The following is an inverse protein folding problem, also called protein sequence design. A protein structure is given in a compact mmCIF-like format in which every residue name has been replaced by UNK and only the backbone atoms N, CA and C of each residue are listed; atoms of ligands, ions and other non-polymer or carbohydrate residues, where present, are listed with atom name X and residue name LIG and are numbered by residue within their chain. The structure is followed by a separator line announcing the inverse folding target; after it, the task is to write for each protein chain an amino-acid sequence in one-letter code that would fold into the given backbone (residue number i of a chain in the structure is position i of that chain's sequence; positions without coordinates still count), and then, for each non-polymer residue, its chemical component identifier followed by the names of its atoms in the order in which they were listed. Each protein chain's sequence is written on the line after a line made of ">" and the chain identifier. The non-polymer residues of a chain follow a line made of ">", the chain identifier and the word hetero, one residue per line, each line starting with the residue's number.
data_IF_001070000870
#
_entry.id   IF_001070000870
#
_cell.length_a   1.000
_cell.length_b   1.000
_cell.length_c   1.000
_cell.angle_alpha   90.00
_cell.angle_beta   90.00
_cell.angle_gamma   90.00
#
_symmetry.space_group_name_H-M   'P 1'
#
loop_
_entity.id
_entity.type
_entity.pdbx_description
1 polymer ?
#
# COMPACT_ATOMS: atom_id res chain seq x y z
N UNK A 1 -19.63 -10.19 14.20
CA UNK A 1 -18.22 -9.32 13.72
C UNK A 1 -18.54 -7.75 14.18
N UNK A 2 -17.80 -7.34 14.62
CA UNK A 2 -17.91 -5.83 15.15
C UNK A 2 -16.58 -5.24 14.40
N UNK A 3 -16.59 -4.58 13.18
CA UNK A 3 -16.37 -3.91 12.71
C UNK A 3 -15.13 -2.92 13.66
N UNK A 4 -14.02 -2.60 13.89
CA UNK A 4 -13.59 -2.08 14.89
C UNK A 4 -12.83 -0.95 13.65
N UNK A 5 -13.90 0.49 13.41
CA UNK A 5 -13.89 1.43 12.61
C UNK A 5 -12.74 2.23 13.76
N UNK A 6 -11.22 2.71 13.00
CA UNK A 6 -10.13 3.30 13.04
C UNK A 6 -9.99 4.61 12.58
N UNK A 7 -10.30 5.66 13.43
CA UNK A 7 -10.38 6.76 13.08
C UNK A 7 -9.04 7.44 13.70
N UNK A 8 -8.15 8.08 12.59
CA UNK A 8 -7.12 9.27 13.06
C UNK A 8 -7.57 10.74 13.01
N UNK A 9 -7.96 11.04 14.04
CA UNK A 9 -8.09 12.79 14.03
C UNK A 9 -7.16 13.15 14.47
N UNK A 10 -5.97 14.36 13.47
CA UNK A 10 -5.23 14.72 13.83
C UNK A 10 -5.53 15.88 14.97
N UNK A 11 -4.98 15.70 16.08
CA UNK A 11 -4.79 16.89 16.97
C UNK A 11 -3.83 18.68 16.50
N UNK A 12 -5.01 19.70 16.78
CA UNK A 12 -4.75 20.36 16.14
C UNK A 12 -3.56 21.52 17.37
N UNK A 13 -2.52 22.31 17.48
CA UNK A 13 -2.54 23.16 18.65
C UNK A 13 -1.46 23.92 18.26
N UNK A 14 -1.51 25.30 17.77
CA UNK A 14 -1.16 26.66 17.50
C UNK A 14 0.18 27.00 17.65
N UNK A 15 1.89 27.37 17.55
CA UNK A 15 2.61 28.08 17.63
C UNK A 15 3.29 28.46 16.62
N UNK A 16 2.98 30.00 16.40
CA UNK A 16 3.31 30.97 15.07
C UNK A 16 4.80 30.48 15.02
N UNK A 17 5.84 29.60 14.66
CA UNK A 17 7.05 29.60 13.57
C UNK A 17 6.83 29.87 12.16
N UNK A 18 7.09 30.61 11.40
CA UNK A 18 7.21 31.14 10.19
C UNK A 18 8.11 29.90 9.03
N UNK A 19 7.48 28.41 9.76
CA UNK A 19 8.17 27.47 8.77
C UNK A 19 7.38 28.54 7.66
N UNK A 20 7.87 28.25 6.63
CA UNK A 20 7.53 28.18 5.21
C UNK A 20 7.03 26.81 4.95
N UNK A 21 5.62 26.46 4.88
CA UNK A 21 5.32 25.17 4.40
C UNK A 21 6.16 24.77 3.43
N UNK A 22 7.39 23.52 3.58
CA UNK A 22 8.17 22.72 3.15
C UNK A 22 6.69 21.92 2.29
N UNK A 23 6.56 22.28 1.42
CA UNK A 23 5.45 21.25 0.66
C UNK A 23 6.56 19.83 0.19
N UNK A 24 6.38 19.34 1.40
CA UNK A 24 6.94 18.38 1.57
C UNK A 24 6.77 17.10 0.23
N UNK A 25 7.70 17.23 -0.69
CA UNK A 25 7.24 16.80 -1.95
C UNK A 25 7.31 14.99 -1.03
N UNK A 26 6.35 14.39 -1.35
CA UNK A 26 5.78 12.97 -0.86
C UNK A 26 6.50 12.37 -1.78
N UNK A 27 7.64 10.97 -1.64
CA UNK A 27 8.14 10.61 -2.49
C UNK A 27 7.69 9.31 -3.58
N UNK A 28 7.94 10.03 -4.28
CA UNK A 28 7.54 8.95 -5.67
C UNK A 28 8.63 8.62 -6.63
N UNK A 29 8.18 7.31 -7.46
CA UNK A 29 9.14 6.66 -8.00
C UNK A 29 8.47 6.54 -9.69
N UNK A 30 9.37 6.41 -10.62
CA UNK A 30 9.34 6.07 -11.97
C UNK A 30 9.99 4.68 -11.99
N UNK A 31 8.86 3.67 -12.29
CA UNK A 31 8.70 2.12 -12.89
C UNK A 31 7.98 2.17 -14.19
N UNK A 32 9.33 2.00 -14.92
CA UNK A 32 9.01 1.96 -16.71
C UNK A 32 7.81 3.16 -17.10
N UNK A 33 6.66 2.91 -17.28
CA UNK A 33 6.08 3.82 -17.94
C UNK A 33 5.39 4.37 -16.77
N UNK A 34 5.12 3.59 -15.70
CA UNK A 34 4.69 3.54 -14.33
C UNK A 34 4.87 4.90 -13.70
N UNK A 35 4.18 5.71 -13.08
CA UNK A 35 4.61 6.30 -11.66
C UNK A 35 3.85 6.35 -10.10
N UNK A 36 4.39 6.46 -8.87
CA UNK A 36 3.36 6.21 -8.15
C UNK A 36 4.07 7.04 -7.39
N UNK A 37 3.30 7.14 -5.81
CA UNK A 37 3.70 8.28 -4.82
C UNK A 37 3.50 7.71 -3.70
N UNK A 38 4.26 7.98 -2.72
CA UNK A 38 3.99 7.22 -1.14
C UNK A 38 2.90 8.63 -0.77
N UNK A 39 1.50 7.89 -0.44
CA UNK A 39 0.50 8.84 0.11
C UNK A 39 0.78 8.92 1.99
N UNK A 40 1.33 7.59 2.76
CA UNK A 40 1.42 7.45 3.68
C UNK A 40 2.45 6.53 4.33
N UNK A 41 3.19 6.07 4.67
CA UNK A 41 4.37 5.45 5.57
C UNK A 41 4.65 5.20 7.01
N UNK A 42 4.21 3.90 7.39
CA UNK A 42 4.77 3.63 9.02
C UNK A 42 5.31 2.83 8.86
N UNK A 43 4.97 1.74 10.25
CA UNK A 43 5.95 0.38 10.91
C UNK A 43 4.73 -0.46 10.59
N UNK A 44 2.96 -0.14 9.88
CA UNK A 44 1.95 -0.54 10.48
C UNK A 44 0.75 -0.65 8.98
N UNK A 45 1.39 0.22 8.40
CA UNK A 45 0.50 0.48 7.05
C UNK A 45 1.64 1.62 5.79
N UNK A 46 1.60 0.95 4.72
CA UNK A 46 1.98 1.71 3.36
C UNK A 46 0.88 1.93 2.44
N UNK A 47 0.50 3.18 1.98
CA UNK A 47 -0.38 3.26 1.18
C UNK A 47 0.56 4.18 0.03
N UNK A 48 0.66 3.17 -1.43
CA UNK A 48 0.83 3.93 -2.74
C UNK A 48 0.13 4.39 -3.73
N UNK A 49 0.14 5.54 -4.24
CA UNK A 49 -1.07 5.86 -5.54
C UNK A 49 -0.24 6.14 -6.39
N UNK A 50 -1.17 5.15 -7.54
CA UNK A 50 -0.24 4.88 -8.57
C UNK A 50 -0.80 6.58 -9.86
N UNK A 51 0.37 7.23 -10.21
CA UNK A 51 -0.71 8.27 -11.02
C UNK A 51 -0.36 8.66 -12.16
N UNK A 52 0.52 7.54 -12.52
CA UNK A 52 0.86 6.96 -14.20
C UNK A 52 1.02 5.52 -14.45
N UNK A 53 -0.43 4.46 -15.22
CA UNK A 53 0.22 3.53 -15.18
C UNK A 53 0.78 2.86 -15.96
N UNK A 54 1.11 1.78 -15.45
CA UNK A 54 2.03 0.42 -16.50
C UNK A 54 1.62 -0.82 -16.39
N UNK A 55 0.36 -1.61 -16.88
CA UNK A 55 0.10 -2.75 -16.65
C UNK A 55 1.18 -4.01 -16.53
N UNK A 56 1.95 -3.91 -17.24
CA UNK A 56 3.41 -4.42 -17.31
C UNK A 56 4.21 -4.65 -16.22
N UNK A 57 3.93 -3.75 -15.12
CA UNK A 57 4.41 -4.07 -13.57
C UNK A 57 4.18 -4.04 -12.89
N UNK A 58 4.26 -4.40 -11.50
CA UNK A 58 3.82 -4.77 -10.78
C UNK A 58 3.44 -4.06 -9.24
N UNK A 59 3.07 -4.27 -7.84
CA UNK A 59 3.60 -3.19 -6.75
C UNK A 59 4.75 -3.70 -6.42
N UNK A 60 5.26 -5.48 -6.55
CA UNK A 60 6.46 -5.48 -6.21
C UNK A 60 7.40 -4.68 -6.57
N UNK A 61 7.49 -4.29 -8.02
CA UNK A 61 8.30 -3.15 -9.15
C UNK A 61 8.05 -1.99 -8.32
N UNK A 62 7.08 -1.41 -8.34
CA UNK A 62 6.81 -0.12 -7.21
C UNK A 62 7.79 -0.40 -5.95
N UNK A 63 7.67 -1.35 -4.82
CA UNK A 63 8.24 -1.42 -3.76
C UNK A 63 9.61 -1.90 -3.95
N UNK A 64 10.29 -2.39 -4.65
CA UNK A 64 11.89 -2.83 -5.13
C UNK A 64 12.55 -1.25 -5.55
N UNK A 65 11.72 -0.13 -6.38
CA UNK A 65 12.10 0.93 -6.66
C UNK A 65 12.24 2.08 -5.25
N UNK A 66 11.06 1.48 -4.52
CA UNK A 66 10.89 2.85 -3.33
C UNK A 66 11.92 1.95 -2.71
N UNK A 67 12.29 1.05 -2.49
CA UNK A 67 13.23 0.58 -1.45
C UNK A 67 14.70 1.14 -2.03
N UNK A 68 14.88 0.72 -3.42
CA UNK A 68 16.29 1.28 -3.62
C UNK A 68 16.99 2.76 -3.38
N UNK A 69 15.78 3.85 -3.73
CA UNK A 69 15.68 4.60 -3.16
C UNK A 69 15.56 5.51 -1.75
N UNK A 70 15.22 4.30 -0.72
CA UNK A 70 15.59 4.63 0.40
C UNK A 70 14.28 5.06 1.19
N UNK A 71 13.25 5.28 0.33
CA UNK A 71 12.08 5.70 0.83
C UNK A 71 11.11 4.63 1.70
N UNK A 72 11.18 3.34 1.93
CA UNK A 72 10.47 2.44 2.48
C UNK A 72 11.54 1.16 2.82
N UNK A 73 11.33 -0.17 3.90
CA UNK A 73 11.94 -1.75 3.48
C UNK A 73 11.62 -2.45 3.62
N UNK A 74 11.76 -3.32 2.55
CA UNK A 74 10.61 -4.44 2.87
C UNK A 74 11.50 -5.68 3.07
N UNK A 75 10.99 -6.92 2.94
CA UNK A 75 12.03 -8.49 3.23
C UNK A 75 10.18 -9.44 2.72
N UNK A 76 10.79 -10.29 2.47
CA UNK A 76 10.52 -11.57 2.00
C UNK A 76 10.90 -12.79 1.56
N UNK A 77 10.70 -13.27 0.51
CA UNK A 77 11.10 -14.59 -0.17
C UNK A 77 10.00 -14.50 -1.48
N UNK A 78 10.95 -15.05 -2.55
CA UNK A 78 10.11 -15.30 -4.00
C UNK A 78 10.11 -16.93 -4.09
N UNK A 79 8.54 -17.37 -4.06
CA UNK A 79 7.83 -18.18 -4.40
C UNK A 79 7.35 -18.59 -6.37
N UNK A 80 7.16 -20.12 -6.30
CA UNK A 80 6.29 -19.72 -7.10
C UNK A 80 4.86 -19.18 -7.92
N UNK A 81 4.51 -18.37 -6.80
CA UNK A 81 3.01 -17.72 -6.72
C UNK A 81 3.96 -15.94 -6.65
N UNK A 82 5.41 -15.70 -6.78
CA UNK A 82 5.86 -14.86 -6.88
C UNK A 82 6.45 -14.36 -5.46
N UNK A 83 6.72 -12.81 -5.12
CA UNK A 83 7.31 -12.11 -4.32
C UNK A 83 6.32 -12.25 -3.20
N UNK A 84 6.68 -13.09 -1.41
CA UNK A 84 5.86 -13.26 -0.41
C UNK A 84 6.47 -12.58 0.57
N UNK A 85 5.84 -10.98 0.91
CA UNK A 85 6.24 -10.33 1.89
C UNK A 85 6.01 -10.71 3.17
N UNK A 86 7.18 -10.24 3.93
CA UNK A 86 7.03 -11.03 4.80
C UNK A 86 7.33 -9.75 6.21
N UNK A 87 7.99 -8.82 5.85
CA UNK A 87 8.22 -7.40 6.04
C UNK A 87 8.34 -6.01 5.69
N UNK A 88 7.80 -4.84 6.22
CA UNK A 88 7.81 -3.76 5.85
C UNK A 88 7.74 -3.04 6.89
N UNK A 89 9.10 -1.74 6.77
CA UNK A 89 9.69 -0.68 7.25
C UNK A 89 9.99 -0.99 8.98
N UNK A 90 10.44 -2.40 8.58
CA UNK A 90 11.03 -2.83 10.39
C UNK A 90 9.80 -3.89 10.76
N UNK A 91 8.79 -3.90 10.61
CA UNK A 91 7.51 -5.13 11.37
C UNK A 91 7.67 -6.02 10.42
N UNK A 92 7.99 -7.22 11.04
CA UNK A 92 7.64 -8.73 10.74
C UNK A 92 6.27 -9.23 10.61
N UNK A 93 5.96 -10.33 9.62
CA UNK A 93 5.10 -11.03 10.03
C UNK A 93 5.11 -12.11 11.28
N UNK A 94 4.28 -12.84 11.77
CA UNK A 94 4.19 -13.71 12.58
C UNK A 94 3.26 -14.55 12.42
N UNK A 95 3.15 -15.45 13.48
CA UNK A 95 1.95 -16.54 13.70
C UNK A 95 0.60 -15.69 14.11
N UNK A 96 0.40 -14.63 14.30
CA UNK A 96 -0.80 -13.86 14.99
C UNK A 96 -0.81 -12.73 13.51
N UNK A 97 0.10 -12.37 12.59
CA UNK A 97 0.13 -10.50 12.08
C UNK A 97 0.85 -11.15 10.53
N UNK A 98 0.36 -10.86 9.75
CA UNK A 98 0.52 -10.87 7.94
C UNK A 98 0.63 -9.61 7.66
N UNK A 99 1.00 -9.43 6.18
CA UNK A 99 0.82 -8.34 5.39
C UNK A 99 -0.40 -8.38 4.64
N UNK A 100 -1.60 -7.92 4.69
CA UNK A 100 -2.23 -7.62 3.97
C UNK A 100 -2.35 -6.72 3.08
N UNK A 101 -2.81 -6.86 1.59
CA UNK A 101 -2.96 -5.35 0.10
C UNK A 101 -4.31 -5.38 0.08
N UNK A 102 -4.74 -4.34 0.83
CA UNK A 102 -6.42 -3.86 -0.21
C UNK A 102 -5.67 -2.99 -1.62
N UNK A 103 -6.57 -2.53 -2.22
CA UNK A 103 -6.75 -1.88 -3.58
C UNK A 103 -7.71 -1.33 -3.92
N UNK A 104 -8.21 -0.32 -4.43
CA UNK A 104 -9.15 0.09 -5.59
C UNK A 104 -9.66 -0.73 -6.39
N UNK A 105 -8.33 -1.38 -6.99
CA UNK A 105 -8.66 -1.93 -8.46
C UNK A 105 -9.39 -2.98 -8.03
N UNK A 106 -10.63 -3.22 -8.18
CA UNK A 106 -11.20 -4.50 -8.36
C UNK A 106 -11.05 -5.41 -9.64
N UNK A 107 -10.94 -5.16 -10.97
CA UNK A 107 -11.30 -5.79 -11.88
C UNK A 107 -9.99 -5.45 -13.36
N UNK A 108 -9.63 -5.42 -13.83
CA UNK A 108 -8.56 -5.03 -15.38
C UNK A 108 -8.54 -5.94 -16.35
N UNK A 109 -8.71 -5.77 -17.28
CA UNK A 109 -9.01 -7.12 -18.70
C UNK A 109 -10.15 -8.09 -17.81
N UNK A 110 -11.27 -7.92 -17.40
CA UNK A 110 -11.78 -9.54 -17.21
C UNK A 110 -11.40 -10.14 -16.28
N UNK A 111 -9.61 -9.79 -15.28
CA UNK A 111 -9.26 -10.02 -14.02
C UNK A 111 -10.15 -9.47 -12.64
N UNK A 112 -10.45 -10.62 -11.93
CA UNK A 112 -10.74 -9.82 -10.65
C UNK A 112 -9.62 -9.94 -9.77
N UNK A 113 -9.31 -8.63 -9.71
CA UNK A 113 -7.59 -8.33 -8.56
C UNK A 113 -7.93 -8.24 -7.07
N UNK A 114 -9.43 -8.18 -6.34
CA UNK A 114 -9.85 -7.77 -5.15
C UNK A 114 -11.70 -7.98 -5.02
N UNK A 115 -12.07 -8.14 -3.88
CA UNK A 115 -13.71 -8.23 -3.40
C UNK A 115 -13.20 -7.77 -2.15
N UNK A 116 -14.59 -6.86 -1.81
CA UNK A 116 -14.99 -6.14 -0.58
C UNK A 116 -15.86 -7.35 0.21
N UNK A 117 -15.87 -8.62 -0.28
CA UNK A 117 -16.43 -9.78 0.81
C UNK A 117 -15.59 -10.24 1.51
N UNK A 118 -13.80 -10.21 0.88
CA UNK A 118 -13.06 -10.71 1.95
C UNK A 118 -12.95 -9.63 2.78
N UNK A 119 -12.76 -8.37 3.04
CA UNK A 119 -12.50 -7.70 3.36
C UNK A 119 -12.26 -6.08 2.81
N UNK A 120 -12.65 -5.06 4.00
CA UNK A 120 -12.50 -3.74 3.02
C UNK A 120 -11.81 -2.85 4.40
N UNK A 121 -11.28 -1.91 3.54
CA UNK A 121 -10.56 -0.31 4.16
C UNK A 121 -10.81 0.75 3.83
N UNK A 122 -10.87 1.66 4.48
CA UNK A 122 -11.81 2.92 5.02
C UNK A 122 -9.87 4.22 4.78
N UNK A 123 -10.44 4.86 3.18
CA UNK A 123 -8.65 5.05 3.00
C UNK A 123 -9.16 6.88 2.48
N UNK A 124 -9.09 7.95 3.34
CA UNK A 124 -9.78 9.37 2.82
C UNK A 124 -11.33 9.17 2.72
N UNK A 125 -11.77 9.13 1.71
CA UNK A 125 -13.39 9.13 0.99
C UNK A 125 -13.11 8.02 -0.06
N UNK A 126 -11.82 7.14 0.10
CA UNK A 126 -12.06 6.16 -0.26
C UNK A 126 -12.06 4.63 -0.19
N UNK A 127 -13.13 3.28 -0.09
CA UNK A 127 -12.82 2.29 0.39
C UNK A 127 -12.11 1.18 -0.64
N UNK A 128 -11.04 0.67 -0.31
CA UNK A 128 -10.38 -0.23 -0.95
C UNK A 128 -10.87 -1.81 -0.36
N UNK A 129 -10.76 -2.49 -1.18
CA UNK A 129 -11.01 -3.79 -1.29
C UNK A 129 -9.46 -5.16 -0.93
N UNK A 130 -10.25 -6.23 -0.04
CA UNK A 130 -8.73 -7.35 -0.14
C UNK A 130 -7.91 -7.79 -1.03
N UNK A 131 -7.07 -7.36 -1.43
CA UNK A 131 -6.44 -8.06 -2.87
C UNK A 131 -6.37 -9.81 -2.46
N UNK A 132 -7.04 -9.77 -4.09
CA UNK A 132 -6.88 -11.68 -4.71
C UNK A 132 -5.54 -11.77 -4.55
N UNK A 133 -4.47 -10.86 -4.85
CA UNK A 133 -3.21 -11.58 -5.38
C UNK A 133 -1.99 -10.63 -4.34
N UNK A 134 -0.93 -11.64 -4.33
CA UNK A 134 0.66 -10.74 -3.58
C UNK A 134 0.89 -9.87 -4.75
N UNK A 135 1.77 -9.11 -3.77
CA UNK A 135 2.23 -7.72 -4.30
C UNK A 135 3.31 -8.40 -5.67
N UNK A 136 3.28 -9.36 -6.55
CA UNK A 136 3.82 -9.41 -7.60
C UNK A 136 2.99 -9.95 -8.81
N UNK A 137 1.66 -9.76 -8.29
CA UNK A 137 0.38 -10.20 -9.38
C UNK A 137 -0.31 -8.90 -8.81
N UNK A 138 -0.43 -8.16 -8.78
CA UNK A 138 -1.11 -6.88 -8.68
C UNK A 138 -0.23 -5.74 -9.56
N UNK A 139 -1.56 -5.04 -11.13
CA UNK A 139 -0.75 -4.47 -11.90
C UNK A 139 -0.89 -2.79 -11.24
N UNK A 140 0.05 -2.09 -11.89
CA UNK A 140 0.18 -0.48 -11.69
C UNK A 140 -0.64 -0.02 -12.49
N UNK A 141 -1.99 -0.03 -12.44
CA UNK A 141 -3.36 0.64 -13.26
C UNK A 141 -3.14 2.08 -12.41
N UNK A 142 -3.17 2.81 -13.71
CA UNK A 142 -3.58 4.32 -13.41
C UNK A 142 -5.18 4.90 -12.27
N UNK A 143 -4.41 5.36 -11.72
CA UNK A 143 -5.26 6.20 -10.36
C UNK A 143 -5.80 5.20 -9.28
N UNK A 144 -5.42 4.28 -9.42
CA UNK A 144 -5.67 3.04 -8.31
C UNK A 144 -4.88 3.24 -6.88
N UNK A 145 -5.32 2.84 -5.77
CA UNK A 145 -4.65 2.50 -4.60
C UNK A 145 -4.24 1.59 -4.11
N UNK A 146 -3.20 1.25 -3.25
CA UNK A 146 -2.51 0.46 -2.85
C UNK A 146 -2.34 0.11 -1.28
N UNK A 147 -2.98 -0.19 -0.39
CA UNK A 147 -2.68 0.08 1.01
C UNK A 147 -2.07 -1.64 1.55
N UNK A 148 -0.61 -1.71 2.26
CA UNK A 148 -0.44 -2.83 2.55
C UNK A 148 -0.53 -2.57 4.04
N UNK A 149 -0.90 -3.60 4.94
CA UNK A 149 -1.08 -2.96 6.14
C UNK A 149 -1.22 -4.79 7.05
N UNK A 150 -0.32 -4.39 8.21
CA UNK A 150 0.00 -5.15 8.65
C UNK A 150 -1.40 -5.58 9.85
N UNK A 151 -1.96 -6.64 9.65
CA UNK A 151 -3.54 -7.85 9.50
C UNK A 151 -3.28 -8.60 10.56
N UNK A 152 -3.86 -9.02 11.61
CA UNK A 152 -4.50 -9.59 12.79
C UNK A 152 -5.01 -10.61 12.08
N UNK A 153 -4.35 -12.25 12.04
CA UNK A 153 -5.07 -13.23 11.74
C UNK A 153 -6.01 -13.26 12.60
N UNK A 154 -7.47 -13.80 11.80
CA UNK A 154 -8.62 -13.55 12.94
C UNK A 154 -8.48 -15.25 13.14
N UNK A 155 -8.74 -15.97 14.61
CA UNK A 155 -8.70 -16.85 15.27
C UNK A 155 -9.82 -17.79 14.87
#
# INVERSE_FOLDING_TARGET
>A
MKGNIWKIIGAGAAALLCMAPLAACRPSADIGNARVEIRSSDETCVVIEVLAGDNTKSLYDALSVLQKDGNLTFGGSESQYGFYLTSLNGTEATDEYYWAVYTTLESLDETVYSSASFGTLEYEDKTLALASYGVSGLPLAEGELYAIVWTEIDA
#
